data_IF_867281991734
#
_entry.id   IF_867281991734
#
_cell.length_a   1.000
_cell.length_b   1.000
_cell.length_c   1.000
_cell.angle_alpha   90.00
_cell.angle_beta   90.00
_cell.angle_gamma   90.00
#
_symmetry.space_group_name_H-M   'P 1'
#
loop_
_entity.id
_entity.type
_entity.pdbx_description
1 polymer ?
#
# COMPACT_ATOMS: atom_id res chain seq x y z
N UNK A 1 63.89 13.60 -57.27
CA UNK A 1 64.46 12.49 -56.05
C UNK A 1 64.00 13.40 -54.73
N UNK A 2 63.27 14.52 -54.25
CA UNK A 2 63.04 14.94 -53.79
C UNK A 2 61.56 14.62 -52.57
N UNK A 3 60.55 14.36 -54.10
CA UNK A 3 59.49 14.03 -53.73
C UNK A 3 59.07 13.13 -52.57
N UNK A 4 59.83 11.87 -53.22
CA UNK A 4 59.56 10.38 -52.17
C UNK A 4 60.13 10.19 -51.29
N UNK A 5 61.03 11.07 -50.36
CA UNK A 5 61.19 10.92 -48.85
C UNK A 5 60.08 11.80 -48.02
N UNK A 6 59.96 12.77 -48.60
CA UNK A 6 58.31 13.29 -47.90
C UNK A 6 57.57 12.61 -47.72
N UNK A 7 57.07 11.48 -48.82
CA UNK A 7 56.03 10.82 -48.34
C UNK A 7 56.22 9.52 -47.29
N UNK A 8 57.46 9.10 -47.33
CA UNK A 8 57.75 8.27 -46.02
C UNK A 8 57.53 8.77 -44.87
N UNK A 9 58.12 10.43 -44.52
CA UNK A 9 57.96 10.51 -43.23
C UNK A 9 56.67 11.18 -42.63
N UNK A 10 56.07 11.33 -43.93
CA UNK A 10 54.30 11.69 -43.12
C UNK A 10 54.03 10.07 -43.35
N UNK A 11 53.84 9.14 -43.85
CA UNK A 11 53.17 7.88 -43.43
C UNK A 11 53.55 7.72 -42.17
N UNK A 12 54.97 7.85 -41.44
CA UNK A 12 55.63 7.16 -40.08
C UNK A 12 54.89 7.88 -39.16
N UNK A 13 54.75 9.26 -39.47
CA UNK A 13 54.11 10.44 -38.47
C UNK A 13 52.77 10.22 -38.39
N UNK A 14 52.19 9.80 -39.52
CA UNK A 14 50.49 9.61 -38.99
C UNK A 14 50.01 8.15 -38.70
N UNK A 15 50.79 7.13 -38.76
CA UNK A 15 50.77 5.86 -38.28
C UNK A 15 51.24 5.52 -36.44
N UNK A 16 52.10 6.72 -36.19
CA UNK A 16 52.86 6.75 -34.98
C UNK A 16 51.68 7.37 -33.93
N UNK A 17 50.85 8.41 -34.77
CA UNK A 17 49.47 9.12 -34.01
C UNK A 17 48.55 8.01 -33.87
N UNK A 18 48.18 7.50 -34.98
CA UNK A 18 47.10 6.16 -34.93
C UNK A 18 47.05 5.13 -33.94
N UNK A 19 48.79 4.72 -33.39
CA UNK A 19 49.16 3.87 -32.16
C UNK A 19 48.80 4.47 -30.64
N UNK A 20 48.93 5.58 -30.87
CA UNK A 20 48.78 5.91 -29.79
C UNK A 20 47.79 6.69 -29.09
N UNK A 21 46.73 7.11 -29.99
CA UNK A 21 45.40 7.84 -29.73
C UNK A 21 44.40 6.78 -28.89
N UNK A 22 44.51 5.50 -29.01
CA UNK A 22 43.69 4.66 -28.46
C UNK A 22 44.51 4.69 -26.73
N UNK A 23 45.34 4.67 -26.17
CA UNK A 23 45.78 4.49 -25.19
C UNK A 23 45.47 5.36 -24.00
N UNK A 24 44.97 6.48 -24.52
CA UNK A 24 44.92 8.10 -23.82
C UNK A 24 43.01 7.67 -23.20
N UNK A 25 42.03 6.94 -23.69
CA UNK A 25 41.11 7.08 -23.66
C UNK A 25 40.34 5.69 -22.55
N UNK A 26 41.43 4.87 -21.84
CA UNK A 26 41.50 4.16 -20.43
C UNK A 26 41.97 4.82 -19.20
N UNK A 27 40.70 5.82 -19.17
CA UNK A 27 40.25 6.65 -18.07
C UNK A 27 39.81 5.57 -17.41
N UNK A 28 40.86 4.89 -16.13
CA UNK A 28 39.97 4.39 -14.84
C UNK A 28 38.64 5.22 -14.66
N UNK A 29 37.78 4.45 -15.09
CA UNK A 29 36.42 4.72 -14.46
C UNK A 29 36.53 4.07 -12.97
N UNK A 30 37.19 4.82 -12.34
CA UNK A 30 36.52 4.65 -10.96
C UNK A 30 35.32 4.81 -10.95
N UNK A 31 34.24 4.38 -11.35
CA UNK A 31 33.18 4.99 -11.22
C UNK A 31 32.74 3.95 -9.57
N UNK A 32 32.88 5.09 -8.80
CA UNK A 32 32.11 4.76 -7.40
C UNK A 32 30.86 4.34 -8.11
N UNK A 33 30.40 2.82 -8.65
CA UNK A 33 28.95 2.05 -8.70
C UNK A 33 28.33 3.53 -7.38
N UNK A 34 26.97 4.11 -7.92
CA UNK A 34 26.40 4.18 -6.93
C UNK A 34 25.60 3.23 -6.70
N UNK A 35 25.54 2.58 -5.36
CA UNK A 35 24.37 1.61 -5.14
C UNK A 35 23.18 1.76 -5.86
N UNK A 36 22.25 1.31 -6.29
CA UNK A 36 21.04 1.73 -6.94
C UNK A 36 20.29 1.62 -5.20
N UNK A 37 19.70 3.03 -5.32
CA UNK A 37 18.38 2.88 -4.33
C UNK A 37 17.56 2.21 -3.88
N UNK A 38 17.55 1.45 -3.18
CA UNK A 38 16.41 0.37 -3.15
C UNK A 38 15.39 0.94 -2.21
N UNK A 39 14.39 1.48 -2.81
CA UNK A 39 13.16 1.71 -2.08
C UNK A 39 12.19 0.89 -2.34
N UNK A 40 11.49 0.91 -0.77
CA UNK A 40 10.51 -0.36 -0.64
C UNK A 40 9.47 -0.31 -1.49
N UNK A 41 9.66 0.71 -2.55
CA UNK A 41 8.60 0.94 -3.72
C UNK A 41 8.93 0.04 -5.05
N UNK A 42 10.42 -0.12 -4.97
CA UNK A 42 11.14 -0.91 -6.03
C UNK A 42 11.35 -2.12 -5.43
N UNK A 43 11.52 -2.58 -4.02
CA UNK A 43 11.64 -3.99 -4.23
C UNK A 43 10.21 -4.69 -4.79
N UNK A 44 10.75 -5.09 -6.00
CA UNK A 44 9.48 -6.11 -6.92
C UNK A 44 8.59 -7.03 -5.69
N UNK A 45 7.30 -6.53 -5.92
CA UNK A 45 6.59 -7.22 -4.97
C UNK A 45 6.93 -8.99 -5.39
N UNK A 46 7.22 -9.08 -6.84
CA UNK A 46 7.55 -10.65 -7.33
C UNK A 46 8.30 -11.23 -6.66
N UNK A 47 9.24 -11.05 -5.85
CA UNK A 47 10.55 -11.44 -4.95
C UNK A 47 10.02 -11.80 -3.75
N UNK A 48 9.04 -10.92 -2.99
CA UNK A 48 8.41 -11.68 -1.48
C UNK A 48 7.21 -12.33 -1.80
N UNK A 49 8.00 -13.52 -1.63
CA UNK A 49 6.71 -14.98 -1.20
C UNK A 49 5.80 -14.43 -0.47
N UNK A 50 4.51 -14.62 -1.43
CA UNK A 50 3.32 -14.42 -0.69
C UNK A 50 3.21 -15.15 0.70
N UNK A 51 2.51 -14.15 1.80
CA UNK A 51 2.85 -14.77 3.27
C UNK A 51 0.99 -15.47 3.10
N UNK A 52 0.35 -16.11 4.04
CA UNK A 52 -1.07 -16.66 4.28
C UNK A 52 -1.78 -15.16 4.74
N UNK A 53 -1.28 -14.23 4.55
CA UNK A 53 -2.18 -12.61 5.08
C UNK A 53 -2.37 -12.18 3.90
N UNK A 54 -1.62 -12.57 2.93
CA UNK A 54 -1.53 -11.51 1.71
C UNK A 54 -2.59 -12.35 0.53
N UNK A 55 -2.82 -13.92 0.95
CA UNK A 55 -3.73 -14.38 0.79
C UNK A 55 -5.36 -14.17 1.06
N UNK A 56 -5.55 -13.98 2.30
CA UNK A 56 -6.68 -13.48 2.62
C UNK A 56 -7.10 -12.04 2.05
N UNK A 57 -6.46 -11.26 2.08
CA UNK A 57 -6.85 -9.97 1.31
C UNK A 57 -6.73 -10.02 -0.33
N UNK A 58 -5.85 -11.08 -1.17
CA UNK A 58 -6.57 -11.75 -2.06
C UNK A 58 -8.24 -12.09 -2.25
N UNK A 59 -8.73 -12.64 -1.47
CA UNK A 59 -9.98 -13.71 -1.47
C UNK A 59 -10.79 -12.62 -0.69
N UNK A 60 -10.75 -11.26 -0.42
CA UNK A 60 -11.22 -10.00 -0.19
C UNK A 60 -11.44 -9.45 -1.42
N UNK A 61 -12.14 -9.70 -2.27
CA UNK A 61 -12.77 -9.32 -4.10
C UNK A 61 -13.05 -7.99 -3.77
N UNK A 62 -11.69 -7.24 -4.74
CA UNK A 62 -11.63 -6.02 -5.33
C UNK A 62 -12.42 -6.42 -6.83
N UNK A 63 -13.57 -6.27 -7.13
CA UNK A 63 -14.26 -6.91 -8.50
C UNK A 63 -13.43 -5.31 -9.27
N UNK A 64 -12.72 -6.01 -10.22
CA UNK A 64 -12.74 -4.59 -11.72
C UNK A 64 -14.25 -4.14 -12.19
N UNK A 65 -14.52 -2.86 -12.71
CA UNK A 65 -15.64 -2.33 -12.82
C UNK A 65 -16.53 -2.60 -14.09
N UNK A 66 -15.74 -3.48 -15.24
CA UNK A 66 -16.75 -4.64 -16.26
C UNK A 66 -17.14 -5.96 -15.17
N UNK A 67 -16.98 -6.03 -14.40
CA UNK A 67 -17.42 -7.58 -13.64
C UNK A 67 -18.54 -7.31 -12.43
N UNK A 68 -18.54 -5.85 -12.56
CA UNK A 68 -20.28 -5.49 -12.58
C UNK A 68 -21.26 -5.80 -12.33
N UNK A 69 -22.38 -6.24 -11.41
CA UNK A 69 -23.82 -6.25 -11.85
C UNK A 69 -24.28 -5.54 -10.99
N UNK A 70 -25.46 -5.08 -12.20
CA UNK A 70 -26.72 -4.47 -11.90
C UNK A 70 -27.26 -4.77 -10.47
N UNK A 71 -27.37 -4.11 -9.86
CA UNK A 71 -27.93 -4.29 -8.09
C UNK A 71 -27.14 -4.12 -6.99
N UNK A 72 -25.97 -4.15 -7.41
CA UNK A 72 -24.73 -4.24 -6.72
C UNK A 72 -24.77 -3.20 -5.74
N UNK A 73 -25.04 -3.68 -4.32
CA UNK A 73 -25.18 -2.50 -2.83
C UNK A 73 -23.64 -1.37 -2.86
N UNK A 74 -24.25 -0.50 -2.73
CA UNK A 74 -23.01 0.89 -1.65
C UNK A 74 -23.51 1.93 -0.76
N UNK A 75 -23.41 1.57 0.13
CA UNK A 75 -23.35 2.65 1.22
C UNK A 75 -23.12 3.89 0.97
N UNK A 76 -24.20 4.83 0.99
CA UNK A 76 -23.53 6.42 1.13
C UNK A 76 -22.55 6.68 2.43
N UNK A 77 -21.53 7.34 2.16
CA UNK A 77 -20.92 7.38 3.53
C UNK A 77 -20.80 8.60 3.82
N UNK A 78 -21.45 9.63 2.97
CA UNK A 78 -21.11 11.08 3.20
C UNK A 78 -21.87 12.05 2.07
N UNK A 79 -22.65 13.01 2.52
CA UNK A 79 -23.66 13.84 1.96
C UNK A 79 -22.74 14.01 0.48
N UNK A 80 -22.08 14.66 0.61
CA UNK A 80 -21.07 15.23 -0.09
C UNK A 80 -21.05 14.59 -1.52
N UNK A 81 -21.49 13.49 -1.88
CA UNK A 81 -21.90 12.77 -2.84
C UNK A 81 -22.58 13.88 -3.93
N UNK A 82 -23.83 14.18 -3.33
CA UNK A 82 -24.76 15.25 -3.67
C UNK A 82 -23.66 16.40 -4.79
N UNK A 83 -22.79 16.75 -4.27
CA UNK A 83 -21.78 17.95 -5.19
C UNK A 83 -20.73 17.14 -5.81
N UNK A 84 -20.66 15.65 -5.91
CA UNK A 84 -19.75 15.31 -6.79
C UNK A 84 -19.76 14.32 -8.19
N UNK A 85 -21.56 13.74 -7.87
CA UNK A 85 -22.29 13.10 -8.33
C UNK A 85 -23.66 13.88 -9.29
N UNK A 86 -23.75 13.69 -10.79
CA UNK A 86 -24.39 14.57 -11.41
C UNK A 86 -25.80 13.52 -10.81
N UNK A 87 -26.68 14.47 -10.70
CA UNK A 87 -28.17 13.73 -9.86
C UNK A 87 -29.08 14.79 -10.70
N UNK A 88 -30.80 14.57 -10.89
CA UNK A 88 -31.96 15.20 -10.82
C UNK A 88 -32.24 15.80 -9.91
N UNK A 89 -31.90 15.76 -8.84
CA UNK A 89 -32.14 16.21 -7.76
C UNK A 89 -32.09 18.04 -7.73
N UNK A 90 -33.19 18.79 -7.57
CA UNK A 90 -32.73 20.15 -7.60
C UNK A 90 -32.29 21.28 -6.60
N UNK A 91 -31.69 22.33 -7.06
CA UNK A 91 -30.78 22.70 -6.18
C UNK A 91 -31.51 22.84 -4.80
N UNK A 92 -32.49 23.28 -4.85
CA UNK A 92 -33.47 23.43 -3.23
C UNK A 92 -33.73 22.10 -2.85
N UNK A 93 -34.01 21.15 -3.15
CA UNK A 93 -33.90 19.76 -2.68
C UNK A 93 -32.78 19.43 -2.37
N UNK A 94 -31.39 19.58 -2.81
CA UNK A 94 -30.06 19.10 -2.57
C UNK A 94 -30.24 19.48 -0.64
N UNK A 95 -29.97 21.10 -0.39
CA UNK A 95 -29.88 20.98 0.74
C UNK A 95 -30.53 20.74 1.95
N UNK A 96 -31.71 19.96 1.39
CA UNK A 96 -32.52 19.37 2.66
C UNK A 96 -32.37 17.52 2.27
N UNK A 97 -31.88 17.13 0.97
CA UNK A 97 -31.50 15.52 0.67
C UNK A 97 -30.41 15.26 1.62
N UNK A 98 -30.89 14.05 2.20
CA UNK A 98 -29.84 13.50 3.68
C UNK A 98 -29.12 11.90 2.92
N UNK A 99 -28.27 11.79 2.24
CA UNK A 99 -27.80 10.66 1.65
C UNK A 99 -26.99 9.76 2.57
N UNK A 100 -26.09 9.94 4.02
CA UNK A 100 -25.36 9.49 4.39
C UNK A 100 -26.52 8.58 5.53
N UNK A 101 -26.02 7.05 5.21
CA UNK A 101 -26.54 6.10 5.66
C UNK A 101 -27.43 5.02 4.64
N UNK A 102 -27.76 6.05 3.52
CA UNK A 102 -28.79 5.10 2.12
C UNK A 102 -27.75 4.18 1.85
N UNK A 103 -28.58 3.12 0.91
CA UNK A 103 -27.96 2.43 0.25
C UNK A 103 -28.58 2.77 -1.35
N UNK A 104 -27.36 2.88 -2.24
CA UNK A 104 -27.13 3.14 -3.66
C UNK A 104 -27.25 2.21 -4.33
N UNK A 105 -27.59 1.53 -5.47
CA UNK A 105 -26.89 0.19 -6.39
C UNK A 105 -26.26 0.58 -7.94
N UNK A 106 -25.54 -0.42 -8.11
CA UNK A 106 -24.88 -0.04 -9.50
C UNK A 106 -25.91 -0.45 -10.68
N UNK A 107 -26.54 0.70 -11.08
CA UNK A 107 -27.53 0.37 -12.33
C UNK A 107 -26.81 -0.09 -13.92
N UNK A 108 -25.70 0.76 -14.00
CA UNK A 108 -24.78 0.76 -15.38
C UNK A 108 -23.64 1.26 -15.56
N UNK A 109 -23.24 1.27 -16.68
CA UNK A 109 -21.99 2.14 -17.25
C UNK A 109 -22.43 2.80 -18.43
N UNK A 110 -21.75 4.02 -18.65
CA UNK A 110 -22.28 4.70 -20.20
C UNK A 110 -21.09 5.50 -19.98
N UNK A 111 -20.86 5.62 -21.78
CA UNK A 111 -19.49 6.52 -21.88
C UNK A 111 -20.21 7.80 -22.79
N UNK A 112 -19.36 8.82 -22.62
CA UNK A 112 -19.77 10.33 -22.98
C UNK A 112 -19.08 10.80 -23.60
N UNK A 113 -18.88 11.33 -24.83
CA UNK A 113 -17.90 12.39 -25.61
C UNK A 113 -17.81 13.61 -24.49
N UNK A 114 -16.73 14.03 -24.18
CA UNK A 114 -16.37 15.14 -23.88
C UNK A 114 -15.71 16.27 -24.79
N UNK A 115 -16.10 17.43 -23.85
CA UNK A 115 -15.87 18.88 -25.37
C UNK A 115 -14.35 19.11 -25.70
N UNK A 116 -13.74 18.27 -25.42
CA UNK A 116 -12.03 18.05 -26.20
C UNK A 116 -12.00 16.41 -26.80
N UNK A 117 -12.97 16.40 -27.32
CA UNK A 117 -13.07 15.12 -27.87
C UNK A 117 -12.71 13.22 -27.63
N UNK A 118 -12.75 13.59 -26.17
CA UNK A 118 -12.48 12.06 -25.41
C UNK A 118 -13.35 11.47 -24.96
N UNK A 119 -13.99 10.45 -24.88
CA UNK A 119 -14.79 9.44 -24.42
C UNK A 119 -14.29 9.11 -23.18
N UNK A 120 -15.30 9.19 -22.11
CA UNK A 120 -14.99 9.09 -20.86
C UNK A 120 -16.11 8.00 -20.36
N UNK A 121 -15.86 6.99 -19.24
CA UNK A 121 -16.89 6.44 -18.53
C UNK A 121 -17.61 7.14 -17.47
N UNK A 122 -18.50 6.72 -17.95
CA UNK A 122 -19.51 7.10 -16.20
C UNK A 122 -20.03 6.08 -15.74
N UNK A 123 -20.06 6.29 -14.27
CA UNK A 123 -20.68 4.89 -13.44
C UNK A 123 -22.26 5.59 -13.30
N UNK A 124 -23.34 4.85 -13.16
CA UNK A 124 -24.27 5.05 -12.64
C UNK A 124 -25.02 4.56 -11.16
N UNK A 125 -25.25 4.79 -10.53
CA UNK A 125 -25.75 4.69 -9.37
C UNK A 125 -27.44 5.12 -8.93
N UNK A 126 -28.33 3.76 -8.90
CA UNK A 126 -29.90 4.68 -8.57
C UNK A 126 -30.08 4.13 -7.33
N UNK A 127 -31.00 4.91 -6.51
CA UNK A 127 -31.79 4.38 -5.19
C UNK A 127 -33.46 4.21 -6.16
N UNK A 128 -33.87 3.46 -5.31
CA UNK A 128 -35.85 3.49 -6.21
C UNK A 128 -36.77 4.78 -6.63
N UNK A 129 -35.77 6.44 -6.80
CA UNK A 129 -36.31 7.33 -6.79
C UNK A 129 -35.42 8.29 -7.88
N UNK A 130 -33.56 8.11 -8.03
CA UNK A 130 -33.13 8.90 -8.66
C UNK A 130 -31.48 8.21 -8.98
N UNK A 131 -31.62 8.36 -10.37
CA UNK A 131 -30.25 8.22 -10.52
C UNK A 131 -29.11 8.83 -10.18
N UNK A 132 -27.85 8.68 -10.23
CA UNK A 132 -26.61 9.77 -9.60
C UNK A 132 -25.14 9.33 -10.58
N UNK A 133 -25.16 10.07 -11.57
CA UNK A 133 -24.03 9.79 -12.64
C UNK A 133 -22.47 10.08 -12.08
N UNK A 134 -21.73 9.63 -11.66
CA UNK A 134 -20.19 9.44 -11.44
C UNK A 134 -18.99 9.73 -12.55
N UNK A 135 -18.65 10.52 -12.55
CA UNK A 135 -17.25 10.74 -13.92
C UNK A 135 -16.26 10.04 -13.09
N UNK A 136 -15.19 9.01 -14.04
CA UNK A 136 -14.10 8.18 -13.79
C UNK A 136 -13.29 9.20 -13.88
N UNK A 137 -13.31 10.01 -15.14
CA UNK A 137 -12.66 11.02 -15.63
C UNK A 137 -11.50 10.01 -16.64
N UNK A 138 -11.53 9.08 -16.76
CA UNK A 138 -11.03 7.98 -17.16
C UNK A 138 -11.81 7.47 -19.14
N UNK A 139 -11.37 6.91 -19.78
CA UNK A 139 -11.55 6.01 -20.77
C UNK A 139 -12.27 4.76 -20.59
N UNK A 140 -13.04 4.45 -21.48
CA UNK A 140 -13.39 3.34 -21.30
C UNK A 140 -12.79 2.06 -20.95
N UNK A 141 -11.56 1.89 -22.21
CA UNK A 141 -10.96 0.54 -21.25
C UNK A 141 -10.14 0.66 -19.85
N UNK A 142 -10.27 1.78 -19.53
CA UNK A 142 -8.91 2.09 -18.45
C UNK A 142 -10.26 2.24 -17.36
N UNK A 143 -11.21 2.95 -16.97
CA UNK A 143 -11.97 2.73 -16.31
C UNK A 143 -12.57 1.00 -16.03
N UNK A 144 -12.84 0.22 -17.25
CA UNK A 144 -12.97 -1.26 -17.43
C UNK A 144 -12.03 -2.13 -16.24
N UNK A 145 -11.33 -2.14 -16.48
CA UNK A 145 -9.99 -2.42 -15.63
C UNK A 145 -9.58 -1.75 -13.82
N UNK A 146 -10.42 -0.46 -13.52
CA UNK A 146 -10.50 -0.14 -12.51
C UNK A 146 -10.98 -0.98 -11.24
N UNK A 147 -10.37 -0.90 -10.17
CA UNK A 147 -11.24 -1.66 -9.02
C UNK A 147 -11.84 -0.22 -7.69
N UNK A 148 -13.00 -0.76 -7.57
CA UNK A 148 -13.40 0.30 -6.32
C UNK A 148 -12.64 0.11 -4.86
N UNK A 149 -12.41 1.29 -3.99
CA UNK A 149 -12.86 2.33 -3.95
C UNK A 149 -12.72 3.57 -4.79
N UNK A 150 -11.55 3.19 -5.26
CA UNK A 150 -10.74 4.66 -5.98
C UNK A 150 -11.20 5.58 -6.85
N UNK A 151 -12.16 4.66 -7.83
CA UNK A 151 -12.61 5.88 -9.18
C UNK A 151 -14.27 5.85 -8.34
N UNK A 152 -15.05 6.18 -7.23
CA UNK A 152 -16.34 6.52 -6.61
C UNK A 152 -16.22 6.57 -5.50
N UNK A 153 -15.65 7.97 -5.05
CA UNK A 153 -15.62 8.50 -3.78
C UNK A 153 -17.03 8.59 -2.87
N UNK A 154 -16.80 8.78 -1.62
CA UNK A 154 -17.84 8.71 -0.88
C UNK A 154 -19.25 7.70 -0.75
N UNK A 155 -18.57 7.00 -1.46
CA UNK A 155 -19.25 4.85 -1.18
C UNK A 155 -18.21 4.35 -0.79
N UNK A 156 -19.44 2.82 -0.35
CA UNK A 156 -18.10 2.01 0.46
C UNK A 156 -19.15 1.02 0.06
N UNK A 157 -18.51 -0.25 -0.97
CA UNK A 157 -18.64 -1.10 -1.74
C UNK A 157 -19.19 -2.27 -0.38
N UNK A 158 -20.90 -2.46 -0.31
CA UNK A 158 -21.23 -3.57 0.53
C UNK A 158 -21.05 -4.92 -0.11
N UNK A 159 -20.34 -5.66 -0.56
CA UNK A 159 -20.46 -6.51 -1.68
C UNK A 159 -18.68 -7.04 -0.74
N UNK A 160 -17.80 -6.09 -0.67
CA UNK A 160 -16.45 -6.58 -0.50
C UNK A 160 -16.55 -6.51 1.32
N UNK A 161 -17.37 -5.76 1.76
CA UNK A 161 -17.86 -5.86 3.43
C UNK A 161 -17.97 -7.07 3.54
N UNK A 162 -18.89 -7.72 2.93
CA UNK A 162 -19.96 -9.56 3.18
C UNK A 162 -18.73 -10.21 2.67
N UNK A 163 -18.07 -10.23 1.89
CA UNK A 163 -16.94 -11.20 1.65
C UNK A 163 -15.97 -11.22 2.50
N UNK A 164 -15.99 -9.95 3.09
CA UNK A 164 -14.92 -9.77 4.41
C UNK A 164 -15.59 -10.62 5.60
N UNK A 165 -16.72 -10.30 6.06
CA UNK A 165 -17.46 -10.44 7.15
C UNK A 165 -17.60 -12.47 7.25
N UNK A 166 -17.43 -12.58 6.07
CA UNK A 166 -17.56 -14.32 6.14
C UNK A 166 -16.64 -14.60 5.78
N UNK A 167 -15.37 -14.41 5.25
CA UNK A 167 -14.22 -15.10 5.82
C UNK A 167 -13.88 -14.88 7.00
N UNK A 168 -13.35 -13.24 7.60
CA UNK A 168 -13.19 -13.39 8.87
C UNK A 168 -13.42 -13.67 10.16
N UNK A 169 -14.91 -13.18 10.04
CA UNK A 169 -15.98 -13.88 10.93
C UNK A 169 -15.70 -15.09 11.68
N UNK A 170 -15.35 -15.02 13.01
CA UNK A 170 -14.96 -16.17 14.29
C UNK A 170 -13.93 -16.53 13.74
N UNK A 171 -12.83 -15.82 13.39
CA UNK A 171 -11.51 -16.11 13.09
C UNK A 171 -10.54 -15.35 14.39
N UNK A 172 -9.60 -16.58 15.17
CA UNK A 172 -8.56 -15.73 15.92
C UNK A 172 -7.79 -15.46 15.45
N UNK A 173 -7.13 -13.92 15.51
CA UNK A 173 -5.95 -13.00 14.71
C UNK A 173 -5.02 -12.66 15.72
N UNK A 174 -3.81 -12.50 15.59
CA UNK A 174 -2.88 -11.99 16.21
C UNK A 174 -2.48 -10.50 15.82
N UNK A 175 -2.97 -9.57 16.40
CA UNK A 175 -2.67 -8.11 16.36
C UNK A 175 -0.88 -7.26 16.46
N UNK A 176 -1.10 -6.80 14.89
CA UNK A 176 0.04 -6.95 14.11
C UNK A 176 0.34 -4.63 14.76
N UNK A 177 -0.84 -4.51 15.08
CA UNK A 177 -1.03 -2.89 15.31
C UNK A 177 -1.74 -3.07 16.89
N UNK A 178 -1.15 -1.58 17.50
CA UNK A 178 -2.02 -1.30 18.70
C UNK A 178 -3.33 -0.93 18.51
N UNK A 179 -3.41 -0.17 17.45
CA UNK A 179 -4.50 0.31 17.08
C UNK A 179 -5.83 0.07 17.34
N UNK A 180 -6.85 0.43 18.45
CA UNK A 180 -8.11 0.19 18.53
C UNK A 180 -8.53 1.38 19.19
N UNK A 181 -10.32 1.24 19.04
CA UNK A 181 -11.35 2.22 19.22
C UNK A 181 -12.02 1.91 19.95
N UNK A 182 -12.69 2.44 20.74
CA UNK A 182 -13.74 2.06 21.21
C UNK A 182 -15.47 2.27 20.60
N UNK A 183 -16.54 2.26 20.79
CA UNK A 183 -17.75 2.45 20.40
C UNK A 183 -17.95 3.68 19.70
N UNK A 184 -17.21 5.33 20.34
CA UNK A 184 -17.73 6.11 20.24
C UNK A 184 -16.46 6.80 19.08
N UNK A 185 -15.63 5.54 18.86
CA UNK A 185 -14.33 5.88 17.87
C UNK A 185 -13.20 6.81 18.48
N UNK A 186 -13.48 6.84 19.65
CA UNK A 186 -12.30 7.28 20.69
C UNK A 186 -10.79 6.31 20.08
N UNK A 187 -9.62 6.79 20.18
CA UNK A 187 -8.57 5.62 20.34
C UNK A 187 -8.24 5.16 21.78
N UNK A 188 -8.38 4.18 22.00
CA UNK A 188 -8.15 3.58 23.29
C UNK A 188 -6.59 2.83 23.19
N UNK A 189 -6.20 2.37 24.38
CA UNK A 189 -4.81 1.27 24.30
C UNK A 189 -5.02 -0.11 23.62
N UNK A 190 -4.19 -0.26 23.17
CA UNK A 190 -4.51 -1.81 22.37
C UNK A 190 -2.75 -2.56 22.74
N UNK A 191 -2.68 -3.66 22.47
CA UNK A 191 -1.68 -4.65 22.83
C UNK A 191 -1.17 -4.89 21.19
N UNK A 192 0.06 -5.53 20.95
CA UNK A 192 0.44 -6.09 19.97
C UNK A 192 1.20 -7.56 20.20
N UNK A 193 0.77 -8.30 19.27
CA UNK A 193 0.90 -9.80 19.11
C UNK A 193 -0.01 -10.60 20.40
N UNK A 194 -0.81 -10.29 20.39
CA UNK A 194 -2.05 -11.25 21.21
C UNK A 194 -3.15 -11.13 20.49
N UNK A 195 -3.80 -12.75 20.69
CA UNK A 195 -4.89 -12.95 19.98
C UNK A 195 -5.92 -12.08 20.23
N UNK A 196 -6.83 -12.34 19.18
CA UNK A 196 -8.54 -11.37 19.11
C UNK A 196 -8.82 -12.10 18.31
N UNK A 197 -10.56 -12.44 18.88
CA UNK A 197 -11.13 -12.63 18.17
C UNK A 197 -12.36 -12.23 16.87
N UNK A 198 -12.56 -12.11 15.84
CA UNK A 198 -13.09 -11.31 15.21
C UNK A 198 -14.61 -11.67 15.66
N UNK A 199 -15.54 -11.19 15.95
CA UNK A 199 -16.94 -10.97 15.99
C UNK A 199 -17.61 -10.56 14.90
N UNK A 200 -17.37 -10.15 14.26
CA UNK A 200 -18.28 -9.00 13.44
C UNK A 200 -17.28 -8.27 12.58
N UNK A 201 -17.83 -8.48 11.30
CA UNK A 201 -16.97 -7.35 9.93
C UNK A 201 -18.57 -5.93 9.43
N UNK A 202 -18.38 -4.60 9.57
CA UNK A 202 -19.39 -3.83 9.75
C UNK A 202 -18.75 -2.93 8.21
N UNK A 203 -20.06 -2.01 7.65
CA UNK A 203 -19.15 -0.84 7.18
C UNK A 203 -18.57 -0.10 7.78
N UNK A 204 -17.76 0.17 7.53
CA UNK A 204 -16.58 1.36 8.62
C UNK A 204 -16.92 2.94 7.59
N UNK A 205 -15.47 3.24 7.13
CA UNK A 205 -15.60 4.55 6.77
C UNK A 205 -14.71 4.57 4.79
N UNK A 206 -14.99 5.74 4.47
CA UNK A 206 -14.61 5.21 3.19
C UNK A 206 -12.88 5.03 2.98
N UNK A 207 -12.13 5.68 3.38
CA UNK A 207 -10.42 5.31 3.98
C UNK A 207 -10.41 3.90 4.15
N UNK A 208 -11.27 3.50 5.61
CA UNK A 208 -11.31 2.12 5.73
C UNK A 208 -12.32 1.34 5.93
N UNK A 209 -12.59 0.77 4.74
CA UNK A 209 -13.89 0.50 4.82
C UNK A 209 -14.69 -0.91 5.42
N UNK A 210 -13.87 -1.73 6.00
CA UNK A 210 -13.95 -2.55 6.95
C UNK A 210 -13.80 -2.01 8.50
N UNK A 211 -14.81 -2.27 9.17
CA UNK A 211 -14.72 -2.17 10.50
C UNK A 211 -15.13 -3.38 11.25
N UNK A 212 -14.06 -3.95 11.63
CA UNK A 212 -13.68 -5.19 12.23
C UNK A 212 -14.66 -4.75 13.73
N UNK A 213 -14.96 -5.54 14.86
CA UNK A 213 -15.12 -5.71 15.90
C UNK A 213 -14.58 -6.77 16.36
N UNK A 214 -13.62 -6.82 16.83
CA UNK A 214 -12.68 -7.99 18.18
C UNK A 214 -13.04 -7.96 19.16
N UNK A 215 -12.99 -9.19 19.73
CA UNK A 215 -13.48 -9.26 21.33
C UNK A 215 -11.71 -9.61 21.65
N UNK A 216 -11.46 -8.80 22.68
CA UNK A 216 -10.19 -9.13 23.70
C UNK A 216 -9.70 -10.03 24.15
N UNK A 217 -8.83 -10.79 24.66
CA UNK A 217 -8.23 -11.75 25.76
C UNK A 217 -9.50 -11.27 27.03
N UNK A 218 -9.36 -10.20 27.09
CA UNK A 218 -10.53 -9.73 28.63
C UNK A 218 -11.39 -9.75 28.66
N UNK A 219 -12.03 -10.11 27.50
CA UNK A 219 -13.83 -10.15 27.14
C UNK A 219 -14.35 -9.08 26.19
N UNK A 220 -13.59 -7.51 26.60
CA UNK A 220 -13.69 -6.62 26.23
C UNK A 220 -13.76 -6.53 24.40
N UNK A 221 -15.07 -5.80 23.92
CA UNK A 221 -15.06 -5.37 22.59
C UNK A 221 -14.42 -4.22 22.27
N UNK A 222 -13.59 -4.57 20.91
CA UNK A 222 -12.98 -3.23 20.26
C UNK A 222 -13.04 -2.94 18.87
N UNK A 223 -13.06 -2.22 18.68
CA UNK A 223 -13.08 -1.49 16.68
C UNK A 223 -11.42 -1.51 16.54
N UNK A 224 -11.58 -2.15 15.42
CA UNK A 224 -10.19 -1.78 14.07
C UNK A 224 -11.22 -1.65 12.82
N UNK A 225 -10.36 -0.98 11.98
CA UNK A 225 -10.00 -0.62 10.86
C UNK A 225 -9.53 -0.84 10.05
N UNK A 226 -10.37 -1.62 8.34
CA UNK A 226 -8.88 -1.86 7.47
C UNK A 226 -9.27 -1.50 6.33
N UNK A 227 -8.10 -1.13 5.95
CA UNK A 227 -7.84 -0.82 4.20
C UNK A 227 -7.96 -1.45 3.04
N UNK A 228 -9.05 -1.66 1.66
CA UNK A 228 -9.01 -2.82 1.56
C UNK A 228 -7.68 -2.65 -0.03
N UNK A 229 -7.95 -1.83 -0.13
CA UNK A 229 -6.33 -1.38 -1.11
C UNK A 229 -5.03 -0.91 -0.32
N UNK A 230 -3.79 -1.04 -0.74
CA UNK A 230 -2.48 -0.45 -0.40
C UNK A 230 -2.84 1.02 -1.21
N UNK A 231 -3.87 1.94 -1.03
CA UNK A 231 -3.74 3.11 -2.02
C UNK A 231 -3.70 4.13 -0.66
N UNK A 232 -3.21 4.90 -0.27
CA UNK A 232 -3.10 5.67 1.02
C UNK A 232 -1.93 6.27 1.66
N UNK A 233 -2.09 7.14 2.02
CA UNK A 233 -0.58 7.52 3.34
C UNK A 233 -0.90 6.64 4.68
N UNK A 234 -1.81 6.32 5.07
CA UNK A 234 -1.72 4.83 6.38
C UNK A 234 -2.22 3.67 5.64
N UNK A 235 -1.86 2.49 5.37
CA UNK A 235 -2.14 1.57 4.91
C UNK A 235 -2.29 0.34 6.05
N UNK A 236 -3.95 0.34 6.19
CA UNK A 236 -4.34 -0.75 7.13
C UNK A 236 -4.87 -2.03 6.85
N UNK A 237 -3.42 -2.45 5.69
CA UNK A 237 -4.09 -3.59 4.67
C UNK A 237 -4.11 -4.61 5.83
N UNK A 238 -5.20 -6.03 6.05
CA UNK A 238 -4.78 -7.19 6.63
C UNK A 238 -3.59 -7.05 7.16
N UNK A 239 -2.46 -7.71 5.84
CA UNK A 239 -1.20 -8.29 6.87
C UNK A 239 -0.33 -7.14 7.41
N UNK A 240 -0.57 -5.58 7.20
CA UNK A 240 -0.26 -4.84 7.94
C UNK A 240 -1.15 -4.83 9.86
N UNK A 241 -1.98 -5.46 9.76
CA UNK A 241 -2.71 -5.02 10.87
C UNK A 241 -2.57 -6.32 11.72
N UNK A 242 -2.40 -7.93 10.81
CA UNK A 242 -2.71 -8.93 11.74
C UNK A 242 -1.70 -10.31 11.20
N UNK A 243 -1.44 -10.91 12.00
CA UNK A 243 -1.14 -12.12 11.17
C UNK A 243 -2.43 -13.57 11.86
N UNK A 244 -2.19 -14.54 10.89
CA UNK A 244 -2.92 -15.74 11.38
C UNK A 244 -2.78 -16.51 12.09
N UNK A 245 -1.37 -16.43 12.58
CA UNK A 245 -0.91 -17.45 13.42
C UNK A 245 -0.45 -16.60 14.86
N UNK A 246 -0.23 -17.67 15.61
CA UNK A 246 0.37 -17.10 17.11
C UNK A 246 2.47 -16.93 16.54
N UNK A 247 2.61 -15.49 16.00
CA UNK A 247 3.92 -15.03 16.15
C UNK A 247 5.15 -15.13 16.30
N UNK A 248 5.17 -15.65 17.57
CA UNK A 248 6.03 -16.27 18.64
C UNK A 248 6.01 -17.48 18.00
N UNK A 249 5.62 -18.59 17.41
CA UNK A 249 5.12 -19.76 16.92
C UNK A 249 6.03 -19.75 15.06
N UNK A 250 6.33 -18.62 14.55
CA UNK A 250 6.31 -18.19 13.58
C UNK A 250 7.83 -18.01 13.83
N UNK A 251 8.34 -17.38 14.64
CA UNK A 251 9.56 -16.50 15.39
C UNK A 251 10.44 -17.22 16.56
N UNK A 252 10.53 -18.41 16.61
CA UNK A 252 10.88 -19.26 18.00
C UNK A 252 12.47 -18.86 18.55
N UNK A 253 13.27 -18.16 17.50
CA UNK A 253 14.27 -17.88 17.74
C UNK A 253 14.42 -16.74 19.00
N UNK A 254 12.83 -15.81 18.43
CA UNK A 254 13.37 -14.50 19.60
C UNK A 254 12.74 -15.05 20.86
N UNK A 255 14.14 -13.77 21.64
CA UNK A 255 13.91 -14.43 22.82
C UNK A 255 12.76 -13.93 23.83
N UNK A 256 12.36 -13.91 25.17
CA UNK A 256 11.11 -13.18 25.25
C UNK A 256 11.52 -11.62 26.33
N UNK A 257 12.61 -11.74 26.37
CA UNK A 257 13.63 -9.73 26.67
C UNK A 257 13.34 -8.95 25.47
N UNK A 258 13.09 -9.82 24.02
CA UNK A 258 13.58 -8.95 22.52
C UNK A 258 11.73 -9.19 22.60
N UNK A 259 11.16 -9.96 22.83
CA UNK A 259 9.77 -9.81 22.71
C UNK A 259 9.21 -9.20 23.42
N UNK A 260 9.22 -8.61 24.47
CA UNK A 260 8.52 -7.41 25.45
C UNK A 260 9.00 -6.05 24.54
N UNK A 261 10.18 -5.81 24.50
CA UNK A 261 10.48 -4.52 23.59
C UNK A 261 9.95 -4.62 22.08
N UNK A 262 9.79 -5.62 21.40
CA UNK A 262 9.05 -5.59 20.26
C UNK A 262 7.21 -5.40 19.98
N UNK A 263 6.84 -5.61 21.49
CA UNK A 263 5.41 -5.38 21.99
C UNK A 263 5.37 -4.06 22.16
N UNK A 264 6.52 -3.61 23.04
CA UNK A 264 6.54 -1.96 23.70
C UNK A 264 6.80 -0.85 22.17
N UNK A 265 7.07 -1.80 21.00
CA UNK A 265 7.37 -0.84 19.85
C UNK A 265 9.08 -0.45 19.99
N UNK A 266 10.09 -0.89 20.42
CA UNK A 266 11.53 -0.46 20.77
C UNK A 266 11.92 -1.22 20.16
N UNK A 267 13.56 -0.40 19.89
CA UNK A 267 14.56 -1.40 19.80
C UNK A 267 15.97 -1.22 20.39
N UNK A 268 16.42 -2.33 20.58
CA UNK A 268 17.62 -2.54 20.48
C UNK A 268 19.15 -2.74 20.04
N UNK A 269 20.31 -2.44 20.62
CA UNK A 269 21.22 -2.70 19.59
C UNK A 269 21.45 -4.22 19.58
N UNK A 270 21.49 -4.97 18.34
CA UNK A 270 21.80 -6.44 18.58
C UNK A 270 20.79 -6.98 17.92
N UNK A 271 19.42 -6.51 17.89
CA UNK A 271 18.36 -6.95 17.19
C UNK A 271 18.83 -7.02 15.76
N UNK A 272 18.11 -8.23 15.18
CA UNK A 272 18.31 -8.38 13.61
C UNK A 272 16.86 -8.06 12.87
N UNK A 273 17.32 -7.67 11.45
CA UNK A 273 16.38 -7.04 10.61
C UNK A 273 14.99 -7.24 11.18
N UNK A 274 14.53 -8.52 11.38
CA UNK A 274 13.17 -9.06 10.94
C UNK A 274 12.86 -8.69 12.82
N UNK A 275 13.50 -8.65 13.89
CA UNK A 275 13.30 -8.38 15.31
C UNK A 275 12.83 -6.93 14.87
N UNK A 276 13.78 -6.04 14.17
CA UNK A 276 13.31 -4.19 14.07
C UNK A 276 12.18 -4.32 13.01
N UNK A 277 11.90 -5.16 12.48
CA UNK A 277 11.01 -4.55 11.40
C UNK A 277 9.39 -5.42 12.04
N UNK A 278 9.59 -6.82 13.11
CA UNK A 278 8.31 -6.60 14.22
C UNK A 278 7.91 -5.51 14.59
N UNK A 279 9.06 -5.04 15.75
CA UNK A 279 8.89 -3.73 16.73
C UNK A 279 8.71 -2.40 15.89
N UNK A 280 9.09 -2.04 14.67
CA UNK A 280 8.68 -0.90 14.07
C UNK A 280 7.95 -0.88 12.64
N UNK A 281 7.30 -2.18 12.11
CA UNK A 281 7.11 -2.08 11.13
C UNK A 281 7.61 -2.02 9.91
N UNK A 282 7.77 -2.11 8.57
CA UNK A 282 8.57 -1.66 7.06
C UNK A 282 9.02 -0.33 7.68
N UNK A 283 10.44 -0.42 7.02
CA UNK A 283 10.73 1.19 6.84
C UNK A 283 10.08 1.81 5.36
N UNK A 284 10.18 2.79 5.63
CA UNK A 284 9.58 3.58 3.93
C UNK A 284 10.70 3.69 3.01
N UNK A 285 12.14 4.15 3.52
CA UNK A 285 13.32 3.58 2.56
C UNK A 285 14.70 3.00 3.26
N UNK A 286 15.03 2.28 2.40
CA UNK A 286 16.23 0.93 2.63
C UNK A 286 17.63 1.50 1.63
N UNK A 287 18.75 1.89 2.40
CA UNK A 287 19.80 1.94 1.67
C UNK A 287 20.86 1.49 2.18
N UNK A 288 21.06 0.27 1.32
CA UNK A 288 22.25 -0.91 1.41
C UNK A 288 23.59 -0.38 0.99
N UNK A 289 24.52 -0.61 1.47
CA UNK A 289 25.87 -0.57 0.70
C UNK A 289 27.15 -1.46 1.45
N UNK A 290 27.91 -1.85 0.75
CA UNK A 290 29.04 -2.78 1.09
C UNK A 290 30.46 -1.78 1.09
N UNK A 291 30.89 -2.07 2.48
CA UNK A 291 32.44 -1.70 2.87
C UNK A 291 33.14 -3.13 2.71
N UNK A 292 34.32 -2.75 2.54
CA UNK A 292 35.25 -3.76 2.12
C UNK A 292 35.04 -5.47 3.31
N UNK A 293 34.55 -5.40 4.24
CA UNK A 293 34.10 -6.31 5.11
C UNK A 293 32.96 -6.64 5.87
N UNK A 294 31.64 -5.43 5.81
CA UNK A 294 30.39 -5.81 5.70
C UNK A 294 29.57 -5.21 5.72
N UNK A 295 28.21 -5.74 5.46
CA UNK A 295 27.48 -4.62 4.71
C UNK A 295 26.25 -3.98 5.62
N UNK A 296 26.22 -2.88 5.11
CA UNK A 296 25.44 -1.27 5.84
C UNK A 296 24.29 -1.38 5.58
N UNK A 297 22.90 -1.37 5.74
CA UNK A 297 21.89 -1.01 5.83
C UNK A 297 21.43 -0.05 6.94
N UNK A 298 20.79 0.91 6.20
CA UNK A 298 19.96 2.07 6.87
C UNK A 298 19.14 1.81 6.10
N UNK A 299 18.13 1.95 7.52
CA UNK A 299 16.40 1.88 7.21
C UNK A 299 15.80 3.11 7.73
N UNK A 300 14.91 4.05 6.98
CA UNK A 300 14.42 5.30 7.50
C UNK A 300 13.02 5.35 7.77
N UNK A 301 12.48 6.01 8.26
CA UNK A 301 11.29 6.11 8.76
C UNK A 301 10.95 7.74 8.73
N UNK A 302 9.39 7.91 8.05
CA UNK A 302 8.84 8.86 7.79
C UNK A 302 9.19 10.17 8.99
N UNK A 303 9.05 9.57 10.13
CA UNK A 303 8.94 10.71 11.49
C UNK A 303 10.27 11.20 11.88
N UNK A 304 11.28 10.54 11.35
CA UNK A 304 12.66 10.83 11.50
C UNK A 304 13.55 9.84 12.30
N UNK A 305 12.69 8.44 12.66
CA UNK A 305 13.41 7.66 13.06
C UNK A 305 14.04 6.79 11.70
N UNK A 306 15.62 6.18 12.35
CA UNK A 306 16.33 5.22 11.70
C UNK A 306 16.94 4.52 12.10
N UNK A 307 16.81 2.95 12.05
CA UNK A 307 18.04 1.82 12.16
C UNK A 307 19.08 1.55 11.09
N UNK A 308 20.56 1.50 11.98
CA UNK A 308 21.48 1.10 10.80
C UNK A 308 21.54 -0.39 11.34
N UNK A 309 21.78 -1.36 10.46
CA UNK A 309 22.12 -2.49 10.96
C UNK A 309 23.31 -2.85 9.80
N UNK A 310 24.27 -3.38 10.68
CA UNK A 310 25.65 -4.08 10.55
C UNK A 310 25.82 -5.75 10.06
N UNK A 311 26.05 -6.50 8.80
CA UNK A 311 26.18 -7.71 8.90
C UNK A 311 24.60 -8.06 9.56
N UNK A 312 23.58 -7.21 9.28
CA UNK A 312 22.18 -7.91 9.24
C UNK A 312 21.59 -7.46 11.44
N UNK A 313 23.10 -7.32 12.05
CA UNK A 313 22.64 -6.56 13.20
C UNK A 313 22.16 -5.46 13.38
N UNK A 314 21.07 -4.58 14.09
CA UNK A 314 21.20 -3.54 14.71
C UNK A 314 22.60 -2.89 15.53
N UNK A 315 22.88 -1.81 15.06
CA UNK A 315 24.46 -1.51 15.54
C UNK A 315 24.39 0.12 16.23
N UNK A 316 23.33 1.13 15.26
CA UNK A 316 22.96 1.89 16.08
C UNK A 316 21.52 2.66 15.33
N UNK A 317 20.78 3.61 16.46
CA UNK A 317 19.22 3.52 16.21
C UNK A 317 18.89 4.91 16.64
N UNK A 318 18.41 5.89 16.16
CA UNK A 318 17.38 6.74 16.44
C UNK A 318 15.82 6.64 16.44
N UNK A 319 15.28 7.14 17.77
CA UNK A 319 13.62 6.94 17.87
C UNK A 319 12.85 8.49 18.20
#
# INVERSE_FOLDING_TARGET
MFLCRYIKIFKSVVLSILCFGPLLLAGCNTGIESTRRVTPSRLDRRELAETPEDTVMHAIHLSPLRDWKEGRPFLVADDRMLLIYESRISPEAMDTTRMKGSVIRFSRTLDRLTPNGSMERWIVFSDDQHEFGYNTGKSPEAADSSFFPLDAPMLIDLTSVEEAREILSGLTLWTRSPLRYDDEGERIAGERFVPVEVVDVVPGDVLFPLHLKVKETDGRISNMYLSISNSGLESRTFPSMFFLSDPKKRYPAISPEVWKLIQEGKVRNGMTKDEGRLALGNPDDVNSGHNWSSTIDLWSYRNGMFLQFQDGLLVNYRM
#
